data_IF_035071938895
#
_entry.id   IF_035071938895
#
_cell.length_a   1.000
_cell.length_b   1.000
_cell.length_c   1.000
_cell.angle_alpha   90.00
_cell.angle_beta   90.00
_cell.angle_gamma   90.00
#
_symmetry.space_group_name_H-M   'P 1'
#
loop_
_entity.id
_entity.type
_entity.pdbx_description
1 polymer ?
#
# COMPACT_ATOMS: atom_id res chain seq x y z
N UNK A 1 17.45 -24.45 -5.96
CA UNK A 1 16.69 -22.76 -5.97
C UNK A 1 15.25 -23.02 -6.45
N UNK A 2 14.88 -22.64 -5.56
CA UNK A 2 13.42 -23.42 -5.84
C UNK A 2 12.83 -21.88 -6.12
N UNK A 3 11.55 -21.55 -7.54
CA UNK A 3 11.29 -20.55 -7.91
C UNK A 3 10.21 -20.20 -7.37
N UNK A 4 9.81 -19.45 -6.35
CA UNK A 4 8.77 -19.38 -5.62
C UNK A 4 7.88 -19.18 -6.61
N UNK A 5 6.68 -19.68 -6.93
CA UNK A 5 5.41 -19.19 -7.71
C UNK A 5 5.04 -18.08 -6.49
N UNK A 6 4.61 -16.99 -7.12
CA UNK A 6 4.02 -16.13 -6.52
C UNK A 6 2.75 -16.37 -5.73
N UNK A 7 2.58 -16.35 -5.11
CA UNK A 7 1.39 -17.20 -4.48
C UNK A 7 0.43 -16.09 -4.45
N UNK A 8 -0.74 -16.39 -5.56
CA UNK A 8 -1.68 -15.24 -6.24
C UNK A 8 -2.58 -15.11 -5.09
N UNK A 9 -2.18 -14.98 -3.62
CA UNK A 9 -2.35 -14.21 -2.93
C UNK A 9 -1.79 -13.91 -1.38
N UNK A 10 -1.51 -12.89 -0.77
CA UNK A 10 -0.96 -12.91 0.46
C UNK A 10 -2.07 -13.28 1.94
N UNK A 11 -1.87 -13.68 2.90
CA UNK A 11 -2.89 -14.12 4.07
C UNK A 11 -2.32 -12.77 4.72
N UNK A 12 -3.56 -12.05 5.32
CA UNK A 12 -3.56 -11.17 6.32
C UNK A 12 -4.37 -11.30 7.73
N UNK A 13 -3.74 -11.22 8.74
CA UNK A 13 -4.91 -11.42 9.75
C UNK A 13 -4.08 -10.60 11.41
N UNK A 14 -5.30 -10.19 12.37
CA UNK A 14 -4.39 -9.64 13.08
C UNK A 14 -4.20 -10.05 14.44
N UNK A 15 -2.92 -9.72 14.89
CA UNK A 15 -2.28 -10.54 15.50
C UNK A 15 -2.52 -9.93 17.06
N UNK A 16 -2.45 -9.70 18.43
CA UNK A 16 -3.67 -9.39 19.14
C UNK A 16 -2.44 -10.10 20.43
N UNK A 17 -1.54 -8.95 20.85
CA UNK A 17 -1.03 -9.43 22.15
C UNK A 17 -0.91 -8.38 23.46
N UNK A 18 -1.43 -8.98 24.49
CA UNK A 18 -2.47 -7.79 25.76
C UNK A 18 -3.43 -6.87 24.64
N UNK A 19 -3.04 -5.71 25.16
CA UNK A 19 -3.94 -4.42 24.56
C UNK A 19 -3.15 -4.34 22.92
N UNK A 20 -2.41 -4.45 22.27
CA UNK A 20 -1.77 -4.20 21.63
C UNK A 20 -1.88 -5.37 20.29
N UNK A 21 -3.15 -4.43 19.30
CA UNK A 21 -3.44 -5.09 17.91
C UNK A 21 -2.51 -4.10 16.74
N UNK A 22 -2.12 -5.40 16.15
CA UNK A 22 -0.78 -5.30 14.94
C UNK A 22 -1.75 -6.50 13.63
N UNK A 23 -1.14 -5.51 12.60
CA UNK A 23 -1.79 -6.47 11.56
C UNK A 23 -0.45 -6.82 11.10
N UNK A 24 -0.60 -8.31 10.74
CA UNK A 24 0.43 -9.49 9.84
C UNK A 24 -0.11 -9.66 8.46
N UNK A 25 1.11 -10.44 7.94
CA UNK A 25 1.12 -10.90 6.81
C UNK A 25 1.42 -12.02 6.55
N UNK A 26 1.32 -13.14 5.71
CA UNK A 26 2.52 -14.10 5.63
C UNK A 26 3.77 -13.50 5.38
N UNK A 27 4.06 -12.13 4.92
CA UNK A 27 5.27 -11.86 4.33
C UNK A 27 5.81 -11.10 5.75
N UNK A 28 5.26 -11.02 6.67
CA UNK A 28 5.76 -10.32 7.76
C UNK A 28 4.39 -9.02 8.34
N UNK A 29 5.09 -8.23 9.17
CA UNK A 29 4.25 -7.23 9.61
C UNK A 29 4.02 -6.37 8.30
N UNK A 30 2.98 -5.61 8.42
CA UNK A 30 2.01 -4.64 8.07
C UNK A 30 2.47 -3.03 8.37
N UNK A 31 2.79 -2.38 7.62
CA UNK A 31 3.41 -1.51 8.26
C UNK A 31 2.36 0.16 8.20
N UNK A 32 1.27 -0.47 7.48
CA UNK A 32 0.25 0.22 7.57
C UNK A 32 -0.40 0.44 6.36
N UNK A 33 -1.42 2.18 5.58
CA UNK A 33 -1.75 1.70 4.91
C UNK A 33 -1.16 3.14 4.05
N UNK A 34 -1.80 3.71 3.04
CA UNK A 34 -0.90 4.88 2.45
C UNK A 34 -2.07 6.28 2.20
N UNK A 35 -2.16 6.71 4.03
CA UNK A 35 -2.87 7.56 3.96
C UNK A 35 -2.25 9.08 3.79
N UNK A 36 -2.47 9.54 2.22
CA UNK A 36 -2.28 10.66 1.40
C UNK A 36 -3.01 11.71 1.71
N UNK A 37 -2.48 13.00 1.96
CA UNK A 37 -3.53 14.08 1.88
C UNK A 37 -2.99 14.69 0.61
N UNK A 38 -3.88 14.99 -0.73
CA UNK A 38 -3.65 15.86 -2.16
C UNK A 38 -4.00 17.11 -1.25
N UNK A 39 -3.55 18.15 -1.40
CA UNK A 39 -4.14 19.62 -1.10
C UNK A 39 -3.87 20.38 -2.27
N UNK A 40 -4.50 20.90 -2.97
CA UNK A 40 -4.96 22.13 -4.02
C UNK A 40 -3.48 23.20 -3.73
N UNK A 41 -2.71 23.51 -4.63
CA UNK A 41 -1.59 24.91 -4.58
C UNK A 41 -1.32 25.10 -3.16
N UNK A 42 -0.94 24.33 -2.79
CA UNK A 42 0.24 24.33 -1.49
C UNK A 42 1.64 24.70 -1.94
N UNK A 43 2.24 24.01 -2.77
CA UNK A 43 3.48 24.22 -3.37
C UNK A 43 3.38 25.36 -4.48
N UNK A 44 4.06 26.58 -4.59
CA UNK A 44 4.27 27.30 -5.42
C UNK A 44 4.25 26.71 -6.72
N UNK A 45 3.91 27.05 -7.95
CA UNK A 45 4.20 26.00 -9.76
C UNK A 45 3.69 25.46 -9.23
N UNK A 46 2.59 24.45 -8.46
CA UNK A 46 1.97 23.50 -8.64
C UNK A 46 0.49 23.13 -8.55
N UNK A 47 -0.02 22.93 -9.26
CA UNK A 47 -1.54 22.61 -9.48
C UNK A 47 -2.20 21.67 -7.93
N UNK A 48 -1.55 20.57 -7.58
CA UNK A 48 -1.80 19.88 -6.04
C UNK A 48 -0.16 19.34 -5.99
N UNK A 49 -0.64 19.04 -4.68
CA UNK A 49 0.53 19.15 -3.65
C UNK A 49 -0.04 17.47 -2.72
N UNK A 50 0.89 16.16 -2.99
CA UNK A 50 0.55 14.90 -2.22
C UNK A 50 1.32 15.44 -0.53
N UNK A 51 0.98 14.87 0.27
CA UNK A 51 1.44 15.04 1.57
C UNK A 51 0.97 13.45 2.44
N UNK A 52 2.60 13.26 3.05
CA UNK A 52 2.03 12.11 4.27
C UNK A 52 2.44 12.30 5.24
N UNK A 53 1.81 12.40 6.63
CA UNK A 53 2.33 12.07 7.57
C UNK A 53 3.29 11.24 8.57
N UNK A 54 3.43 9.88 7.77
CA UNK A 54 4.81 9.37 8.30
C UNK A 54 5.70 8.61 6.72
N UNK A 55 6.61 8.41 6.75
CA UNK A 55 7.12 7.40 5.32
C UNK A 55 6.90 6.25 5.10
N UNK A 56 6.67 5.88 4.23
CA UNK A 56 5.93 4.94 3.58
C UNK A 56 6.79 3.72 3.95
N UNK A 57 5.98 3.01 4.63
CA UNK A 57 6.37 1.77 5.07
C UNK A 57 6.73 0.40 3.72
N UNK A 58 7.47 -0.55 3.98
CA UNK A 58 8.05 -1.76 2.80
C UNK A 58 6.67 -2.79 2.54
N UNK A 59 5.49 -2.86 3.68
CA UNK A 59 4.80 -3.76 3.63
C UNK A 59 2.87 -2.54 4.10
N UNK A 60 1.89 -2.29 2.90
CA UNK A 60 1.25 -1.41 2.49
C UNK A 60 -0.20 -2.40 2.30
N UNK A 61 -1.28 -2.26 3.49
CA UNK A 61 -2.42 -2.72 2.90
C UNK A 61 -3.44 -1.48 2.51
N UNK A 62 -3.60 -1.64 1.11
CA UNK A 62 -4.30 -1.25 0.13
C UNK A 62 -5.81 -1.68 -0.28
N UNK A 63 -6.62 -0.24 -0.13
CA UNK A 63 -8.22 -0.96 -0.89
C UNK A 63 -7.83 -0.81 -2.33
N UNK A 64 -8.49 -1.75 -3.35
CA UNK A 64 -8.73 -1.31 -4.64
C UNK A 64 -9.73 0.36 -4.81
N UNK A 65 -10.36 1.02 -3.80
CA UNK A 65 -10.94 2.50 -3.79
C UNK A 65 -9.76 3.14 -3.31
N UNK A 66 -8.97 3.19 -2.46
CA UNK A 66 -7.75 3.64 -2.12
C UNK A 66 -6.89 4.12 -3.58
N UNK A 67 -6.37 3.13 -4.07
CA UNK A 67 -5.76 2.79 -5.46
C UNK A 67 -6.16 3.82 -6.27
N UNK A 68 -7.56 3.69 -6.61
CA UNK A 68 -8.03 4.25 -7.92
C UNK A 68 -8.42 5.51 -7.42
N UNK A 69 -8.85 6.28 -5.82
CA UNK A 69 -8.65 7.71 -5.82
C UNK A 69 -7.27 8.34 -6.12
N UNK A 70 -5.76 7.85 -5.64
CA UNK A 70 -4.97 8.37 -5.76
C UNK A 70 -4.32 8.29 -7.23
N UNK A 71 -4.84 7.48 -8.15
CA UNK A 71 -4.71 7.36 -9.29
C UNK A 71 -5.38 8.63 -10.40
N UNK A 72 -6.76 8.66 -9.51
CA UNK A 72 -7.72 9.89 -10.10
C UNK A 72 -7.13 11.21 -9.53
N UNK A 73 -6.18 11.10 -8.53
CA UNK A 73 -5.34 12.76 -8.36
C UNK A 73 -4.17 12.43 -8.26
N UNK A 74 -3.81 12.03 -9.38
CA UNK A 74 -2.51 12.34 -9.84
C UNK A 74 -1.22 11.85 -8.79
N UNK A 75 -1.58 11.09 -7.75
CA UNK A 75 -0.58 11.02 -6.47
C UNK A 75 0.21 10.10 -6.35
N UNK A 76 -0.19 9.16 -7.32
CA UNK A 76 0.48 7.60 -8.12
C UNK A 76 0.21 7.44 -9.48
N UNK A 77 1.05 6.40 -9.71
CA UNK A 77 1.14 5.75 -11.29
C UNK A 77 0.99 4.42 -11.08
N UNK A 78 -0.15 3.71 -11.59
CA UNK A 78 -0.04 2.29 -11.74
C UNK A 78 0.74 2.17 -12.90
N UNK A 79 1.21 1.39 -13.39
CA UNK A 79 1.69 0.21 -14.22
C UNK A 79 1.15 -0.99 -14.27
N UNK A 80 0.70 -1.10 -15.26
CA UNK A 80 -0.04 -2.65 -15.72
C UNK A 80 1.01 -3.10 -16.60
N UNK A 81 1.91 -4.32 -15.58
CA UNK A 81 2.91 -5.28 -16.83
C UNK A 81 1.84 -6.79 -16.02
N UNK A 82 2.56 -7.39 -16.49
CA UNK A 82 2.45 -8.47 -15.77
C UNK A 82 2.43 -9.27 -14.58
N UNK A 83 2.69 -8.25 -13.23
CA UNK A 83 2.75 -7.91 -12.32
C UNK A 83 1.86 -6.63 -12.26
N UNK A 84 0.77 -6.61 -11.63
CA UNK A 84 0.38 -5.07 -10.93
C UNK A 84 1.50 -4.53 -9.85
N UNK A 85 2.33 -3.44 -10.65
CA UNK A 85 2.45 -2.38 -9.61
C UNK A 85 2.28 -1.23 -9.31
N UNK A 86 2.56 -0.40 -8.58
CA UNK A 86 1.81 0.94 -8.06
C UNK A 86 3.16 1.68 -7.56
N UNK A 87 3.69 2.61 -8.10
CA UNK A 87 4.72 3.78 -7.81
C UNK A 87 3.73 5.28 -6.98
N UNK A 88 3.70 5.13 -5.89
CA UNK A 88 3.39 6.58 -4.93
C UNK A 88 4.32 7.49 -4.88
N UNK A 89 3.92 9.07 -5.11
CA UNK A 89 4.68 10.17 -5.54
C UNK A 89 4.32 11.17 -4.41
N UNK A 90 4.95 11.34 -3.26
CA UNK A 90 4.81 12.44 -2.39
C UNK A 90 5.65 13.39 -1.88
N UNK A 91 5.06 14.50 -2.58
CA UNK A 91 5.78 15.84 -2.29
C UNK A 91 6.34 16.18 -1.05
N UNK A 92 5.69 16.02 0.17
CA UNK A 92 6.12 16.40 1.77
C UNK A 92 6.04 14.70 2.91
N UNK A 93 6.97 14.43 3.31
CA UNK A 93 6.57 13.46 4.18
C UNK A 93 6.90 14.18 5.00
N UNK A 94 5.75 14.11 6.35
CA UNK A 94 6.21 15.25 7.59
C UNK A 94 7.19 14.56 8.44
N UNK A 95 7.87 15.59 9.62
CA UNK A 95 9.07 15.18 9.93
C UNK A 95 10.28 15.59 8.97
N UNK A 96 10.44 15.61 7.49
CA UNK A 96 11.39 15.65 6.62
C UNK A 96 11.18 16.85 5.71
N UNK A 97 9.74 16.91 5.64
CA UNK A 97 9.61 17.85 4.23
C UNK A 97 9.91 17.61 3.00
N UNK A 98 10.63 16.40 2.96
CA UNK A 98 11.12 15.79 1.70
C UNK A 98 10.66 15.26 0.58
N UNK A 99 10.30 15.25 -0.84
CA UNK A 99 10.03 14.39 -1.30
C UNK A 99 10.36 13.55 -1.46
N UNK A 100 9.51 12.38 -1.27
CA UNK A 100 9.66 10.65 -1.60
C UNK A 100 8.77 9.77 -2.52
N UNK A 101 9.54 8.67 -3.57
CA UNK A 101 8.72 8.34 -3.83
C UNK A 101 9.00 6.55 -3.95
N UNK A 102 8.33 5.45 -3.76
CA UNK A 102 7.94 4.08 -3.53
C UNK A 102 7.18 3.63 -5.07
N UNK A 103 7.80 2.34 -5.13
CA UNK A 103 6.98 1.37 -5.87
C UNK A 103 6.73 0.16 -5.18
N UNK A 104 5.45 -0.19 -5.49
CA UNK A 104 5.38 -1.12 -4.63
C UNK A 104 4.20 -2.24 -5.50
N UNK A 105 4.92 -3.45 -5.47
CA UNK A 105 4.38 -4.73 -6.43
C UNK A 105 2.83 -5.05 -5.43
N UNK A 106 1.46 -5.15 -6.30
CA UNK A 106 0.58 -5.13 -5.62
C UNK A 106 0.05 -7.29 -5.45
N UNK A 107 -0.51 -7.67 -4.88
CA UNK A 107 -0.63 -8.94 -4.36
C UNK A 107 -1.81 -8.60 -3.57
N UNK A 108 -2.86 -9.52 -4.24
CA UNK A 108 -4.54 -9.93 -3.74
C UNK A 108 -3.71 -10.63 -2.40
N UNK A 109 -4.76 -9.77 -1.33
CA UNK A 109 -4.92 -10.25 0.13
C UNK A 109 -6.04 -10.88 0.47
N UNK A 110 -5.90 -11.53 1.14
CA UNK A 110 -7.20 -12.30 2.24
C UNK A 110 -7.04 -12.47 3.60
N UNK A 111 -8.10 -12.91 4.42
CA UNK A 111 -8.02 -12.62 5.58
C UNK A 111 -7.65 -14.29 6.00
N UNK A 112 -6.87 -14.38 6.73
CA UNK A 112 -5.83 -16.05 7.20
C UNK A 112 -7.56 -16.73 7.76
N UNK A 113 -8.56 -16.08 8.40
CA UNK A 113 -9.48 -17.11 9.47
C UNK A 113 -10.32 -17.06 8.35
N UNK A 114 -10.72 -17.30 7.27
CA UNK A 114 -11.82 -17.10 6.32
C UNK A 114 -11.67 -18.66 5.91
N UNK A 115 -13.12 -19.88 6.24
CA UNK A 115 -12.73 -20.82 5.48
C UNK A 115 -13.13 -21.18 4.20
N UNK A 116 -12.99 -19.98 3.55
CA UNK A 116 -13.27 -20.63 1.97
C UNK A 116 -12.91 -19.24 1.18
N UNK A 117 -12.68 -20.27 -0.31
CA UNK A 117 -11.61 -18.96 -1.25
C UNK A 117 -12.76 -17.99 -1.46
N UNK A 118 -14.16 -18.04 -1.20
CA UNK A 118 -14.62 -16.78 -1.50
C UNK A 118 -14.78 -16.03 -0.44
N UNK A 119 -13.80 -15.43 0.74
CA UNK A 119 -13.45 -15.27 1.67
C UNK A 119 -11.91 -14.06 1.34
N UNK A 120 -11.95 -14.16 -0.10
CA UNK A 120 -10.52 -13.18 -0.87
C UNK A 120 -11.53 -11.82 -0.99
N UNK A 121 -11.16 -10.76 -0.52
CA UNK A 121 -11.36 -9.58 -0.06
C UNK A 121 -11.00 -8.98 -1.50
N UNK A 122 -11.45 -9.39 -2.71
CA UNK A 122 -11.17 -8.89 -3.72
C UNK A 122 -10.70 -7.30 -3.57
N UNK A 123 -11.48 -6.34 -2.82
CA UNK A 123 -11.17 -5.28 -2.83
C UNK A 123 -9.66 -4.54 -1.85
N UNK A 124 -9.04 -5.79 -1.38
CA UNK A 124 -7.68 -5.66 -0.75
C UNK A 124 -6.33 -5.99 -1.31
N UNK A 125 -5.48 -4.97 -1.65
CA UNK A 125 -4.11 -5.81 -1.98
C UNK A 125 -3.05 -5.64 -0.90
N UNK A 126 -2.11 -6.01 -1.11
CA UNK A 126 -0.74 -6.02 -0.24
C UNK A 126 0.56 -5.26 -1.27
N UNK A 127 0.66 -3.89 -0.93
CA UNK A 127 1.61 -3.21 -1.38
C UNK A 127 2.97 -4.07 -0.95
N UNK A 128 4.06 -4.49 -1.18
CA UNK A 128 5.62 -5.21 -0.97
C UNK A 128 6.74 -4.09 -2.48
N UNK A 129 7.26 -3.25 -1.00
CA UNK A 129 8.05 -2.64 -1.68
C UNK A 129 9.36 -3.05 -1.53
N UNK A 130 9.82 -3.76 -3.52
CA UNK A 130 11.12 -4.91 -3.38
C UNK A 130 12.24 -4.52 -2.85
N UNK A 131 12.83 -3.57 -2.43
CA UNK A 131 14.04 -3.16 -2.11
C UNK A 131 14.47 -2.90 -0.56
#
# INVERSE_FOLDING_TARGET
MTTRRTADHVAIWHDVQGTTTRLLSDLGPIDGTANLTVTPRHCPGRGQCTRIGAPLGRQLLLSRALIADLLKRGASQKTIQDTDYLTIHVDHVAGSGKPATATYQLIAARWKNCDSDSDNDSGLMIGIWPD
#
